data_IF_252126952277
#
_entry.id   IF_252126952277
#
_cell.length_a   1.000
_cell.length_b   1.000
_cell.length_c   1.000
_cell.angle_alpha   90.00
_cell.angle_beta   90.00
_cell.angle_gamma   90.00
#
_symmetry.space_group_name_H-M   'P 1'
#
loop_
_entity.id
_entity.type
_entity.pdbx_description
1 polymer ?
#
# COMPACT_ATOMS: atom_id res chain seq x y z
N UNK A 1 11.21 10.69 31.01
CA UNK A 1 10.13 9.56 31.20
C UNK A 1 10.00 9.80 29.18
N UNK A 2 10.15 8.60 28.67
CA UNK A 2 10.22 8.46 27.19
C UNK A 2 8.35 8.24 26.98
N UNK A 3 7.91 8.93 26.16
CA UNK A 3 6.87 8.78 25.80
C UNK A 3 5.98 7.75 25.44
N UNK A 4 5.65 6.86 26.20
CA UNK A 4 5.87 5.07 25.64
C UNK A 4 4.34 5.44 24.85
N UNK A 5 3.31 5.86 24.48
CA UNK A 5 2.52 6.10 23.46
C UNK A 5 3.36 6.23 22.03
N UNK A 6 3.77 7.61 22.01
CA UNK A 6 4.87 7.62 21.12
C UNK A 6 5.64 6.61 20.24
N UNK A 7 6.17 6.19 21.29
CA UNK A 7 7.31 4.86 21.32
C UNK A 7 6.63 4.20 20.26
N UNK A 8 5.59 3.64 21.12
CA UNK A 8 4.19 2.44 20.59
C UNK A 8 3.86 3.10 19.01
N UNK A 9 3.41 4.14 19.04
CA UNK A 9 2.95 4.40 17.87
C UNK A 9 4.28 4.73 16.77
N UNK A 10 5.15 4.99 16.92
CA UNK A 10 6.74 4.85 16.01
C UNK A 10 7.05 2.98 16.01
N UNK A 11 6.89 2.53 16.86
CA UNK A 11 6.95 0.82 16.73
C UNK A 11 6.02 0.36 15.53
N UNK A 12 4.67 0.49 15.91
CA UNK A 12 3.36 0.65 14.77
C UNK A 12 4.05 0.73 13.64
N UNK A 13 3.92 1.82 13.15
CA UNK A 13 4.02 2.42 12.03
C UNK A 13 5.32 1.70 10.83
N UNK A 14 6.77 1.85 12.17
CA UNK A 14 7.49 0.70 11.82
C UNK A 14 7.66 -0.63 11.38
N UNK A 15 6.20 -1.23 11.71
CA UNK A 15 6.43 -2.72 11.74
C UNK A 15 5.07 -2.99 10.53
N UNK A 16 4.50 -1.61 10.53
CA UNK A 16 3.46 -1.59 9.28
C UNK A 16 4.53 -1.43 7.73
N UNK A 17 5.62 -0.70 7.92
CA UNK A 17 6.59 -0.45 6.63
C UNK A 17 7.45 -1.67 6.45
N UNK A 18 7.79 -2.52 7.35
CA UNK A 18 8.43 -3.71 7.43
C UNK A 18 8.02 -5.06 7.05
N UNK A 19 6.14 -5.07 7.16
CA UNK A 19 5.60 -5.76 6.26
C UNK A 19 4.89 -5.34 4.78
N UNK A 20 5.00 -3.83 4.97
CA UNK A 20 5.27 -3.40 3.05
C UNK A 20 5.86 -3.97 2.20
N UNK A 21 7.04 -3.34 2.61
CA UNK A 21 8.25 -3.75 1.97
C UNK A 21 8.52 -5.32 1.66
N UNK A 22 8.12 -6.54 2.88
CA UNK A 22 8.12 -7.51 2.56
C UNK A 22 6.92 -8.03 1.43
N UNK A 23 5.46 -7.50 1.62
CA UNK A 23 4.66 -7.78 0.83
C UNK A 23 4.84 -7.55 -0.38
N UNK A 24 5.23 -6.11 -0.53
CA UNK A 24 5.45 -5.50 -2.15
C UNK A 24 6.99 -6.08 -2.78
N UNK A 25 7.81 -7.10 -2.10
CA UNK A 25 8.63 -7.95 -2.98
C UNK A 25 8.12 -8.98 -3.62
N UNK A 26 7.04 -9.43 -2.23
CA UNK A 26 6.26 -10.85 -3.01
C UNK A 26 5.58 -10.34 -4.19
N UNK A 27 4.93 -9.05 -4.10
CA UNK A 27 3.99 -8.13 -5.25
C UNK A 27 4.59 -8.08 -6.62
N UNK A 28 5.87 -7.83 -6.47
CA UNK A 28 6.84 -7.78 -8.00
C UNK A 28 7.28 -9.11 -8.22
N UNK A 29 7.67 -10.20 -7.36
CA UNK A 29 7.62 -11.75 -7.79
C UNK A 29 6.53 -12.45 -8.34
N UNK A 30 5.27 -11.97 -7.99
CA UNK A 30 3.70 -12.64 -8.13
C UNK A 30 3.64 -11.93 -9.87
N UNK A 31 3.74 -10.45 -9.98
CA UNK A 31 3.63 -9.74 -11.15
C UNK A 31 4.61 -10.81 -12.39
N UNK A 32 5.77 -10.97 -11.41
CA UNK A 32 6.76 -11.30 -13.12
C UNK A 32 5.83 -12.59 -13.05
N UNK A 33 5.80 -13.40 -12.32
CA UNK A 33 4.75 -14.63 -12.51
C UNK A 33 4.03 -14.62 -13.44
N UNK A 34 3.07 -13.44 -13.19
CA UNK A 34 1.64 -13.56 -14.11
C UNK A 34 2.23 -12.78 -15.55
N UNK A 35 3.01 -11.94 -15.75
CA UNK A 35 3.48 -11.57 -16.85
C UNK A 35 4.30 -12.67 -17.54
N UNK A 36 5.23 -13.78 -17.52
CA UNK A 36 5.62 -14.53 -17.69
C UNK A 36 4.66 -15.64 -18.55
N UNK A 37 3.63 -15.70 -17.22
CA UNK A 37 2.55 -16.55 -17.93
C UNK A 37 1.53 -16.55 -18.98
N UNK A 38 1.13 -14.99 -18.60
CA UNK A 38 -0.18 -14.29 -19.77
C UNK A 38 0.83 -14.29 -21.13
N UNK A 39 2.11 -13.61 -21.32
CA UNK A 39 2.91 -13.79 -22.35
C UNK A 39 3.07 -14.97 -23.10
N UNK A 40 3.36 -16.05 -22.55
CA UNK A 40 3.63 -17.61 -23.11
C UNK A 40 2.32 -18.06 -23.45
N UNK A 41 1.11 -17.60 -22.19
CA UNK A 41 -0.18 -18.44 -22.93
C UNK A 41 -0.66 -17.78 -24.40
N UNK A 42 -0.34 -16.53 -24.89
CA UNK A 42 -0.75 -15.13 -25.57
C UNK A 42 -0.50 -16.43 -26.99
N UNK A 43 1.07 -16.34 -26.99
CA UNK A 43 1.84 -17.06 -27.61
C UNK A 43 1.85 -18.48 -28.25
N UNK A 44 1.64 -19.54 -27.24
CA UNK A 44 1.43 -20.90 -27.48
C UNK A 44 -0.12 -20.86 -28.12
N UNK A 45 -1.19 -19.85 -27.82
CA UNK A 45 -2.40 -20.61 -28.47
C UNK A 45 -2.98 -19.70 -29.50
N UNK A 46 -1.99 -18.12 -30.08
CA UNK A 46 -1.97 -17.67 -31.26
C UNK A 46 -1.09 -17.63 -32.18
N UNK A 47 0.21 -17.82 -32.06
CA UNK A 47 1.24 -17.24 -32.98
C UNK A 47 1.42 -18.22 -34.09
N UNK A 48 0.17 -19.52 -34.42
CA UNK A 48 0.79 -20.30 -35.89
C UNK A 48 -0.68 -20.70 -35.94
N UNK A 49 -1.89 -19.78 -35.74
CA UNK A 49 -2.95 -20.04 -36.33
C UNK A 49 -3.56 -19.14 -36.58
N UNK A 50 -4.59 -19.65 -38.59
CA UNK A 50 -4.80 -18.59 -39.31
C UNK A 50 -5.71 -16.98 -38.36
N UNK A 51 -6.14 -16.19 -39.16
CA UNK A 51 -6.93 -15.21 -38.45
C UNK A 51 -7.82 -15.04 -37.51
N UNK A 52 -8.80 -15.84 -38.65
CA UNK A 52 -9.83 -16.65 -38.28
C UNK A 52 -10.18 -17.39 -37.23
N UNK A 53 -9.21 -18.37 -36.69
CA UNK A 53 -8.88 -19.43 -35.83
C UNK A 53 -8.32 -17.99 -34.51
N UNK A 54 -7.84 -17.67 -34.86
CA UNK A 54 -7.01 -16.57 -33.67
C UNK A 54 -8.42 -16.08 -32.62
N UNK A 55 -9.50 -15.14 -33.82
CA UNK A 55 -10.55 -14.13 -33.25
C UNK A 55 -11.14 -15.62 -32.18
N UNK A 56 -11.36 -16.82 -32.57
CA UNK A 56 -12.00 -18.12 -31.93
C UNK A 56 -11.12 -17.94 -30.69
N UNK A 57 -10.37 -17.62 -30.85
CA UNK A 57 -9.43 -18.06 -29.59
C UNK A 57 -9.38 -16.69 -29.00
N UNK A 58 -8.92 -15.72 -29.19
CA UNK A 58 -8.86 -14.27 -28.38
C UNK A 58 -9.72 -14.85 -27.20
N UNK A 59 -11.51 -14.87 -27.75
CA UNK A 59 -12.23 -15.02 -27.22
C UNK A 59 -12.49 -15.96 -25.91
N UNK A 60 -11.75 -17.02 -26.25
CA UNK A 60 -11.70 -18.11 -25.10
C UNK A 60 -9.94 -17.68 -24.18
N UNK A 61 -9.41 -16.86 -24.48
CA UNK A 61 -8.15 -16.52 -23.78
C UNK A 61 -8.63 -15.69 -22.34
N UNK A 62 -9.86 -15.19 -22.17
CA UNK A 62 -10.29 -14.31 -20.55
C UNK A 62 -10.53 -15.30 -19.29
N UNK A 63 -10.99 -16.78 -19.86
CA UNK A 63 -11.41 -17.16 -18.72
C UNK A 63 -9.45 -17.85 -18.20
N UNK A 64 -8.84 -18.18 -19.32
CA UNK A 64 -7.58 -18.49 -19.10
C UNK A 64 -6.72 -17.66 -18.25
N UNK A 65 -6.78 -16.11 -18.69
CA UNK A 65 -5.80 -14.96 -18.29
C UNK A 65 -6.38 -15.09 -16.79
N UNK A 66 -7.91 -15.11 -16.35
CA UNK A 66 -8.41 -15.26 -15.12
C UNK A 66 -8.14 -16.02 -14.23
N UNK A 67 -7.91 -17.32 -14.69
CA UNK A 67 -6.94 -18.40 -13.76
C UNK A 67 -5.93 -17.90 -13.28
N UNK A 68 -5.27 -17.66 -14.30
CA UNK A 68 -3.92 -16.98 -14.24
C UNK A 68 -3.73 -15.77 -13.13
N UNK A 69 -4.77 -14.93 -12.66
CA UNK A 69 -4.48 -14.03 -12.37
C UNK A 69 -5.31 -14.35 -10.74
N UNK A 70 -6.20 -15.00 -10.67
CA UNK A 70 -6.12 -15.96 -9.55
C UNK A 70 -6.13 -16.84 -8.44
N UNK A 71 -4.50 -17.43 -9.40
CA UNK A 71 -3.73 -18.31 -9.10
C UNK A 71 -2.79 -17.61 -8.30
N UNK A 72 -2.52 -16.82 -8.88
CA UNK A 72 -0.90 -15.90 -8.27
C UNK A 72 -1.07 -14.68 -7.84
N UNK A 73 -2.31 -13.70 -8.22
CA UNK A 73 -2.49 -12.32 -7.66
C UNK A 73 -3.56 -12.91 -6.48
N UNK A 74 -4.94 -13.35 -6.46
CA UNK A 74 -5.85 -13.79 -5.46
C UNK A 74 -4.78 -14.84 -4.59
N UNK A 75 -4.61 -15.67 -4.45
CA UNK A 75 -3.86 -16.66 -3.54
C UNK A 75 -2.87 -15.38 -2.60
N UNK A 76 -1.54 -14.41 -3.40
CA UNK A 76 -0.86 -13.65 -2.74
C UNK A 76 -1.98 -12.79 -2.17
N UNK A 77 -2.98 -12.15 -2.56
CA UNK A 77 -3.53 -11.31 -1.43
C UNK A 77 -4.56 -11.19 -0.56
N UNK A 78 -4.80 -12.82 -0.28
CA UNK A 78 -5.50 -13.58 0.76
C UNK A 78 -4.47 -14.33 1.33
N UNK A 79 -3.12 -13.98 0.84
CA UNK A 79 -2.09 -14.27 2.28
C UNK A 79 -1.49 -12.95 2.90
N UNK A 80 -1.85 -11.72 2.23
CA UNK A 80 -1.58 -10.46 2.69
C UNK A 80 -2.33 -10.03 4.01
N UNK A 81 -3.95 -10.68 3.35
CA UNK A 81 -4.83 -10.54 4.33
C UNK A 81 -5.42 -11.38 5.35
N UNK A 82 -4.68 -12.12 5.43
CA UNK A 82 -4.80 -13.15 6.22
C UNK A 82 -3.65 -12.93 7.47
N UNK A 83 -2.12 -13.30 6.91
CA UNK A 83 -0.97 -12.79 7.82
C UNK A 83 -1.38 -11.66 8.16
N UNK A 84 -1.13 -10.43 7.18
CA UNK A 84 -0.97 -9.64 7.41
C UNK A 84 -1.46 -8.50 8.52
N UNK A 85 -2.82 -8.76 8.58
CA UNK A 85 -3.76 -8.43 8.89
C UNK A 85 -3.82 -8.68 10.67
N UNK A 86 -3.89 -10.14 10.68
CA UNK A 86 -3.34 -10.91 12.13
C UNK A 86 -2.14 -10.71 12.76
N UNK A 87 -1.30 -10.33 12.44
CA UNK A 87 -0.07 -9.89 12.69
C UNK A 87 -0.36 -8.33 13.37
N UNK A 88 -0.76 -7.35 12.19
CA UNK A 88 -1.31 -6.12 12.71
C UNK A 88 -2.07 -5.86 14.11
N UNK A 89 -3.02 -6.87 14.34
CA UNK A 89 -4.17 -7.23 14.73
C UNK A 89 -3.75 -6.98 16.59
N UNK A 90 -2.95 -8.08 16.21
CA UNK A 90 -1.71 -8.45 17.62
C UNK A 90 -0.94 -7.27 18.14
N UNK A 91 -0.59 -6.77 16.96
CA UNK A 91 0.37 -5.27 17.78
C UNK A 91 -0.65 -4.21 18.17
N UNK A 92 -1.86 -4.17 18.11
CA UNK A 92 -2.76 -3.33 18.55
C UNK A 92 -3.10 -3.66 19.84
N UNK A 93 -3.51 -5.11 20.03
CA UNK A 93 -3.75 -5.79 21.02
C UNK A 93 -2.43 -5.08 22.12
N UNK A 94 -1.60 -5.69 21.48
CA UNK A 94 0.18 -5.37 22.64
C UNK A 94 0.05 -3.67 22.92
N UNK A 95 -0.47 -3.09 22.16
CA UNK A 95 -0.88 -1.86 22.37
C UNK A 95 -1.60 -1.29 23.77
N UNK A 96 -2.65 -2.22 24.26
CA UNK A 96 -3.48 -1.77 24.83
C UNK A 96 -3.24 -2.27 26.36
N UNK A 97 -2.63 -3.41 26.02
CA UNK A 97 -2.10 -3.95 27.31
C UNK A 97 -0.74 -3.16 27.91
N UNK A 98 0.25 -2.74 26.98
CA UNK A 98 1.54 -1.94 27.25
C UNK A 98 1.35 -0.04 28.11
N UNK A 99 0.22 0.59 27.49
CA UNK A 99 -0.41 1.49 27.91
C UNK A 99 -0.52 2.03 29.40
N UNK A 100 -0.84 0.54 30.18
CA UNK A 100 -1.11 0.53 31.60
C UNK A 100 -2.16 1.13 32.20
N UNK A 101 -2.89 2.07 31.51
CA UNK A 101 -4.12 3.63 32.39
C UNK A 101 -5.22 2.65 31.21
N UNK A 102 -5.53 1.44 30.33
CA UNK A 102 -6.44 1.19 30.00
C UNK A 102 -7.05 -0.10 30.60
N UNK A 103 -8.59 -0.03 31.20
CA UNK A 103 -8.95 -1.18 31.79
C UNK A 103 -8.89 -2.32 31.16
N UNK A 104 -8.71 -3.32 32.13
CA UNK A 104 -7.85 -5.09 31.35
C UNK A 104 -9.03 -5.49 30.33
N UNK A 105 -10.10 -5.12 30.50
CA UNK A 105 -11.38 -5.24 29.79
C UNK A 105 -11.44 -4.84 28.12
N UNK A 106 -10.59 -4.05 28.27
CA UNK A 106 -10.62 -3.30 26.62
C UNK A 106 -9.17 -3.69 26.07
N UNK A 107 -8.26 -4.39 27.17
CA UNK A 107 -6.76 -4.75 26.77
C UNK A 107 -6.79 -5.83 25.65
N UNK A 108 -7.33 -6.80 25.68
CA UNK A 108 -7.63 -8.01 24.72
C UNK A 108 -8.81 -8.03 23.42
N UNK A 109 -8.71 -8.17 22.10
CA UNK A 109 -9.36 -8.84 21.51
C UNK A 109 -10.59 -9.28 21.76
N UNK A 110 -11.97 -7.93 21.54
CA UNK A 110 -13.17 -8.19 21.91
C UNK A 110 -14.14 -9.31 20.93
N UNK A 111 -14.88 -9.87 21.03
CA UNK A 111 -15.69 -10.70 19.96
C UNK A 111 -15.93 -9.80 18.90
N UNK A 112 -16.54 -8.54 19.21
CA UNK A 112 -16.70 -7.87 18.48
C UNK A 112 -15.28 -7.05 17.51
N UNK A 113 -14.44 -6.83 18.08
CA UNK A 113 -13.25 -6.87 17.47
C UNK A 113 -12.71 -7.69 16.18
N UNK A 114 -13.46 -9.03 16.49
CA UNK A 114 -12.95 -10.44 15.80
C UNK A 114 -13.67 -10.46 14.98
N UNK A 115 -14.87 -10.03 15.04
CA UNK A 115 -16.34 -9.62 13.94
C UNK A 115 -15.28 -8.71 12.85
N UNK A 116 -15.16 -7.27 13.67
CA UNK A 116 -14.56 -6.77 12.75
C UNK A 116 -13.55 -7.17 11.68
N UNK A 117 -12.44 -7.54 12.66
CA UNK A 117 -11.53 -8.28 11.34
C UNK A 117 -11.56 -8.60 10.55
N UNK A 118 -12.54 -9.37 10.77
CA UNK A 118 -13.61 -10.45 9.42
C UNK A 118 -13.75 -9.30 8.40
N UNK A 119 -14.72 -8.98 8.62
CA UNK A 119 -15.05 -8.03 7.81
C UNK A 119 -13.95 -6.90 6.96
N UNK A 120 -13.41 -6.11 7.89
CA UNK A 120 -11.55 -5.60 7.05
C UNK A 120 -11.08 -6.35 6.25
N UNK A 121 -11.00 -7.81 6.34
CA UNK A 121 -10.21 -8.80 5.51
C UNK A 121 -11.05 -9.23 4.07
N UNK A 122 -12.47 -9.75 4.34
CA UNK A 122 -13.46 -9.66 3.47
C UNK A 122 -13.29 -8.44 2.61
N UNK A 123 -13.50 -6.96 2.87
CA UNK A 123 -13.69 -5.82 2.16
C UNK A 123 -11.89 -5.44 1.46
N UNK A 124 -11.28 -6.00 1.69
CA UNK A 124 -9.53 -5.87 1.35
C UNK A 124 -9.17 -6.83 0.62
N UNK A 125 -9.95 -8.02 0.53
CA UNK A 125 -9.64 -8.76 -0.37
C UNK A 125 -11.08 -8.61 -1.54
N UNK A 126 -11.76 -7.90 -1.65
CA UNK A 126 -12.34 -7.45 -2.71
C UNK A 126 -12.34 -6.11 -3.36
N UNK A 127 -11.07 -5.69 -2.65
CA UNK A 127 -10.21 -4.81 -3.45
C UNK A 127 -9.06 -5.15 -4.82
N UNK A 128 -8.72 -5.82 -4.01
CA UNK A 128 -7.84 -7.29 -4.60
C UNK A 128 -8.31 -8.27 -5.90
N UNK A 129 -9.32 -8.55 -5.54
CA UNK A 129 -10.59 -8.39 -6.90
C UNK A 129 -10.57 -7.89 -7.42
N UNK A 130 -11.30 -6.41 -7.31
CA UNK A 130 -11.68 -5.14 -7.78
C UNK A 130 -10.04 -5.30 -8.97
N UNK A 131 -9.26 -5.38 -8.92
CA UNK A 131 -8.01 -4.93 -9.52
C UNK A 131 -7.83 -6.51 -10.02
N UNK A 132 -7.74 -7.57 -9.99
CA UNK A 132 -7.87 -8.64 -10.68
C UNK A 132 -9.10 -9.23 -11.71
N UNK A 133 -10.27 -8.10 -11.39
CA UNK A 133 -11.10 -8.14 -12.63
C UNK A 133 -11.01 -7.21 -13.85
N UNK A 134 -10.73 -6.04 -13.30
CA UNK A 134 -10.17 -5.29 -14.22
C UNK A 134 -9.15 -5.25 -15.04
N UNK A 135 -7.37 -6.29 -14.39
CA UNK A 135 -6.41 -6.31 -15.51
C UNK A 135 -7.14 -7.56 -16.19
N UNK A 136 -7.61 -8.54 -15.77
CA UNK A 136 -8.35 -9.72 -16.73
C UNK A 136 -9.01 -9.03 -17.91
N UNK A 137 -10.33 -8.06 -17.58
CA UNK A 137 -10.73 -7.06 -18.82
C UNK A 137 -9.68 -6.99 -19.95
N UNK A 138 -8.98 -6.01 -19.28
CA UNK A 138 -7.90 -5.03 -19.69
C UNK A 138 -7.00 -6.03 -20.77
N UNK A 139 -6.14 -7.27 -20.17
CA UNK A 139 -5.20 -8.18 -20.65
C UNK A 139 -6.37 -8.77 -22.10
N UNK A 140 -7.74 -9.18 -21.45
CA UNK A 140 -8.36 -9.80 -22.37
C UNK A 140 -8.70 -9.10 -23.91
N UNK A 141 -9.44 -7.41 -23.48
CA UNK A 141 -9.07 -6.38 -24.69
C UNK A 141 -8.08 -6.17 -25.89
N UNK A 142 -6.66 -6.56 -24.55
CA UNK A 142 -6.07 -6.08 -25.82
C UNK A 142 -5.50 -7.14 -26.99
N UNK A 143 -5.64 -8.21 -26.84
CA UNK A 143 -5.72 -9.61 -27.13
C UNK A 143 -6.49 -9.91 -28.16
N UNK A 144 -7.86 -9.12 -28.54
CA UNK A 144 -8.66 -9.07 -29.19
C UNK A 144 -8.80 -8.21 -30.05
N UNK A 145 -8.46 -7.00 -29.83
CA UNK A 145 -7.75 -5.66 -30.49
C UNK A 145 -6.79 -6.21 -31.61
N UNK A 146 -5.49 -6.55 -30.65
CA UNK A 146 -4.47 -7.23 -31.78
C UNK A 146 -4.71 -8.31 -32.77
N UNK A 147 -5.34 -9.20 -32.42
CA UNK A 147 -6.00 -9.88 -33.14
C UNK A 147 -6.85 -9.31 -34.65
N UNK A 148 -7.87 -8.67 -34.41
CA UNK A 148 -8.60 -7.87 -34.82
C UNK A 148 -7.75 -6.73 -36.22
N UNK A 149 -6.68 -6.21 -35.46
CA UNK A 149 -6.07 -4.88 -36.11
C UNK A 149 -5.46 -5.49 -37.10
N UNK A 150 -4.81 -6.98 -37.16
CA UNK A 150 -3.11 -8.28 -37.64
C UNK A 150 -2.52 -6.93 -36.59
N UNK A 151 -1.88 -6.59 -35.47
CA UNK A 151 -1.13 -6.29 -34.97
C UNK A 151 0.06 -7.62 -34.48
N UNK A 152 1.23 -7.25 -35.02
CA UNK A 152 2.31 -8.22 -34.63
C UNK A 152 2.69 -8.84 -33.54
N UNK A 153 2.60 -10.07 -33.69
CA UNK A 153 2.90 -10.63 -32.22
C UNK A 153 4.06 -10.23 -31.13
N UNK A 154 5.34 -9.74 -31.12
CA UNK A 154 5.96 -8.92 -30.67
C UNK A 154 5.43 -7.85 -29.91
N UNK A 155 4.98 -6.89 -30.82
CA UNK A 155 3.99 -5.74 -30.23
C UNK A 155 2.79 -6.29 -29.24
N UNK A 156 2.23 -6.90 -29.42
CA UNK A 156 1.04 -7.75 -28.35
C UNK A 156 1.58 -8.33 -27.26
N UNK A 157 2.58 -8.90 -27.44
CA UNK A 157 3.34 -9.34 -26.19
C UNK A 157 3.80 -8.33 -25.07
N UNK A 158 4.79 -6.86 -25.94
CA UNK A 158 5.00 -5.64 -25.18
C UNK A 158 3.89 -5.16 -24.90
N UNK A 159 2.78 -5.04 -25.12
CA UNK A 159 1.42 -4.13 -24.33
C UNK A 159 1.13 -5.31 -23.41
N UNK A 160 1.36 -6.63 -23.21
CA UNK A 160 0.67 -7.41 -22.28
C UNK A 160 1.66 -7.22 -20.99
N UNK A 161 2.74 -7.36 -21.42
CA UNK A 161 3.80 -7.15 -20.15
C UNK A 161 3.94 -5.24 -19.80
N UNK A 162 3.87 -4.44 -20.32
CA UNK A 162 3.27 -3.35 -19.98
C UNK A 162 2.27 -2.78 -19.24
N UNK A 163 1.52 -3.78 -19.35
CA UNK A 163 -0.26 -3.84 -18.89
C UNK A 163 0.09 -4.12 -17.34
N UNK A 164 1.00 -5.17 -16.97
CA UNK A 164 1.03 -5.80 -15.95
C UNK A 164 1.93 -5.15 -15.29
N UNK A 165 3.42 -5.09 -15.70
CA UNK A 165 4.37 -4.12 -15.02
C UNK A 165 4.98 -2.78 -14.96
N UNK A 166 4.01 -2.20 -15.96
CA UNK A 166 4.73 -1.28 -17.33
C UNK A 166 6.17 -0.83 -17.35
N UNK A 167 6.75 0.42 -16.84
CA UNK A 167 8.00 0.68 -17.59
C UNK A 167 8.89 -0.66 -16.54
N UNK A 168 8.43 -1.10 -15.63
CA UNK A 168 9.06 -2.16 -15.41
C UNK A 168 9.32 -4.04 -15.51
N UNK A 169 8.10 -4.10 -17.39
CA UNK A 169 8.05 -5.03 -18.01
C UNK A 169 9.02 -5.50 -18.39
N UNK A 170 9.68 -7.09 -18.38
CA UNK A 170 10.88 -7.55 -19.15
C UNK A 170 11.30 -6.90 -20.42
N UNK A 171 12.21 -6.95 -20.54
CA UNK A 171 12.57 -6.52 -22.21
C UNK A 171 13.08 -7.60 -22.80
N UNK A 172 13.72 -8.22 -24.45
CA UNK A 172 15.13 -8.90 -24.71
C UNK A 172 15.67 -8.34 -24.53
N UNK A 173 16.19 -6.55 -24.18
CA UNK A 173 17.39 -6.28 -23.94
C UNK A 173 17.79 -6.57 -22.31
N UNK A 174 18.79 -7.56 -22.40
CA UNK A 174 19.83 -7.49 -21.10
C UNK A 174 20.39 -6.52 -20.10
N UNK A 175 20.35 -5.19 -20.46
CA UNK A 175 21.06 -4.28 -20.34
C UNK A 175 19.40 -3.50 -19.51
N UNK A 176 18.58 -3.40 -19.78
CA UNK A 176 16.85 -2.86 -19.57
C UNK A 176 16.84 -3.91 -18.39
N UNK A 177 16.57 -5.60 -18.39
CA UNK A 177 16.42 -6.04 -17.47
C UNK A 177 17.30 -5.91 -16.20
N UNK A 178 18.67 -5.75 -16.15
CA UNK A 178 19.48 -5.55 -15.26
C UNK A 178 18.90 -4.12 -14.70
N UNK A 179 19.13 -3.24 -15.26
CA UNK A 179 18.30 -1.86 -15.22
C UNK A 179 17.03 -1.68 -13.89
N UNK A 180 16.26 -2.65 -14.76
CA UNK A 180 14.86 -2.77 -13.77
C UNK A 180 14.89 -3.64 -12.59
N UNK A 181 16.13 -4.85 -12.78
CA UNK A 181 16.08 -5.25 -11.38
C UNK A 181 16.64 -4.31 -9.93
N UNK A 182 17.86 -3.86 -11.05
CA UNK A 182 18.25 -3.35 -9.83
C UNK A 182 17.03 -2.26 -9.01
N UNK A 183 16.29 -1.54 -10.06
CA UNK A 183 15.26 -0.66 -9.71
C UNK A 183 14.09 -1.60 -9.02
N UNK A 184 14.04 -2.81 -8.85
CA UNK A 184 13.07 -3.28 -8.37
C UNK A 184 13.44 -3.44 -6.70
N UNK A 185 14.70 -4.06 -6.39
CA UNK A 185 15.15 -3.87 -5.33
C UNK A 185 15.19 -2.61 -4.67
N UNK A 186 16.04 -1.55 -4.95
CA UNK A 186 15.98 -0.21 -4.63
C UNK A 186 14.38 0.22 -4.34
N UNK A 187 13.31 -0.30 -4.84
CA UNK A 187 11.60 0.11 -4.51
C UNK A 187 11.26 -0.41 -3.42
N UNK A 188 12.34 -1.75 -2.70
CA UNK A 188 11.84 -2.75 -2.03
C UNK A 188 12.74 -1.58 -0.95
N UNK A 189 14.11 -1.65 -1.24
CA UNK A 189 14.66 -1.01 0.19
C UNK A 189 14.09 0.11 0.33
N UNK A 190 13.62 1.02 -0.22
CA UNK A 190 13.55 2.56 0.23
C UNK A 190 12.47 2.28 1.09
N UNK A 191 11.22 1.39 1.24
CA UNK A 191 9.85 0.70 2.04
C UNK A 191 10.23 0.45 3.36
N UNK A 192 11.85 -0.36 3.54
CA UNK A 192 12.59 -0.38 4.74
C UNK A 192 13.63 0.00 5.18
N UNK A 193 14.19 1.08 5.12
CA UNK A 193 14.61 1.89 5.75
C UNK A 193 14.13 3.05 5.73
N UNK A 194 15.37 3.49 6.97
CA UNK A 194 14.86 4.86 7.46
C UNK A 194 15.62 5.81 5.95
N UNK A 195 14.58 6.86 5.73
CA UNK A 195 14.80 7.54 4.46
C UNK A 195 15.60 8.99 5.11
N UNK A 196 15.56 9.52 6.36
CA UNK A 196 16.37 10.09 7.10
C UNK A 196 17.90 10.22 6.88
N UNK A 197 18.39 8.74 7.09
CA UNK A 197 19.31 8.46 6.97
C UNK A 197 20.20 8.88 5.84
N UNK A 198 21.28 9.26 5.40
CA UNK A 198 22.62 9.35 4.43
C UNK A 198 22.17 7.98 3.67
N UNK A 199 22.40 6.79 3.87
CA UNK A 199 22.02 5.17 2.91
C UNK A 199 20.44 5.44 2.32
N UNK A 200 19.56 6.30 3.20
CA UNK A 200 17.95 6.20 2.78
C UNK A 200 17.89 7.32 1.86
N UNK A 201 18.56 8.51 1.76
CA UNK A 201 18.70 8.97 0.80
C UNK A 201 19.60 9.01 -0.63
N UNK A 202 20.42 8.32 -0.27
CA UNK A 202 21.22 7.78 -1.36
C UNK A 202 20.55 6.72 -2.13
N UNK A 203 19.72 5.86 -1.37
CA UNK A 203 19.02 5.03 -2.17
C UNK A 203 18.31 5.53 -3.09
N UNK A 204 17.34 6.55 -2.18
CA UNK A 204 16.40 7.14 -2.79
C UNK A 204 16.71 7.67 -4.41
N UNK A 205 17.90 8.79 -4.06
CA UNK A 205 18.28 9.48 -5.59
C UNK A 205 19.01 8.77 -6.44
N UNK A 206 19.26 7.52 -6.07
CA UNK A 206 19.95 6.40 -7.23
C UNK A 206 18.47 5.59 -8.00
N UNK A 207 17.47 5.64 -6.75
CA UNK A 207 16.39 5.08 -7.50
C UNK A 207 15.30 6.07 -8.53
N UNK A 208 15.61 7.22 -8.05
CA UNK A 208 14.77 8.12 -9.19
C UNK A 208 15.87 8.27 -10.57
N UNK A 209 17.33 8.34 -10.49
CA UNK A 209 18.23 8.37 -11.38
C UNK A 209 17.81 7.08 -12.09
N UNK A 210 17.83 6.29 -11.76
CA UNK A 210 17.78 4.77 -12.42
C UNK A 210 16.59 4.69 -12.63
N UNK A 211 15.21 5.29 -12.53
CA UNK A 211 13.92 5.25 -13.31
C UNK A 211 13.99 6.66 -14.35
N UNK A 212 14.65 8.23 -14.13
CA UNK A 212 14.93 8.69 -14.87
C UNK A 212 15.47 7.92 -16.59
N UNK A 213 16.83 6.92 -16.28
CA UNK A 213 17.48 6.39 -16.97
C UNK A 213 16.88 5.36 -17.84
N UNK A 214 15.70 4.48 -17.39
CA UNK A 214 15.03 4.01 -17.82
C UNK A 214 14.22 4.41 -19.00
N UNK A 215 13.59 5.29 -18.20
CA UNK A 215 12.44 6.56 -19.28
C UNK A 215 13.20 6.79 -20.66
N UNK A 216 13.93 7.11 -20.00
CA UNK A 216 14.93 8.28 -21.40
C UNK A 216 15.98 7.53 -22.62
N UNK A 217 16.69 6.65 -21.72
CA UNK A 217 17.56 5.57 -22.37
C UNK A 217 16.68 4.65 -23.65
N UNK A 218 15.66 4.37 -23.11
CA UNK A 218 15.37 2.84 -23.38
C UNK A 218 13.80 3.25 -23.47
N UNK A 219 13.40 4.77 -24.12
CA UNK A 219 12.08 5.15 -24.82
C UNK A 219 11.26 4.67 -24.36
N UNK A 220 10.89 4.27 -22.50
CA UNK A 220 9.95 3.72 -22.16
C UNK A 220 9.31 4.50 -21.62
N UNK A 221 7.68 4.76 -22.57
CA UNK A 221 6.63 5.47 -21.38
C UNK A 221 6.46 5.24 -20.44
N UNK A 222 5.87 6.33 -19.45
CA UNK A 222 5.27 6.36 -18.36
C UNK A 222 3.55 5.54 -18.48
N UNK A 223 3.87 4.36 -18.55
CA UNK A 223 1.99 3.27 -18.47
C UNK A 223 1.29 4.03 -16.97
N UNK A 224 1.06 4.79 -17.28
CA UNK A 224 0.62 4.93 -15.96
C UNK A 224 -0.64 4.06 -15.06
N UNK A 225 -1.25 3.56 -16.29
CA UNK A 225 -2.65 2.31 -15.78
C UNK A 225 -1.95 1.11 -15.81
N UNK A 226 -0.79 0.58 -15.15
CA UNK A 226 -0.46 -0.73 -15.34
C UNK A 226 -0.86 -1.51 -13.95
N UNK A 227 -1.14 -2.88 -13.57
CA UNK A 227 -1.44 -3.80 -12.72
C UNK A 227 -0.73 -3.62 -11.11
N UNK A 228 0.98 -3.44 -11.48
CA UNK A 228 1.67 -3.32 -10.15
C UNK A 228 1.46 -2.09 -9.93
N UNK A 229 0.82 -0.86 -10.31
CA UNK A 229 0.89 0.66 -9.26
C UNK A 229 -1.06 0.00 -8.90
N UNK A 230 -1.86 -0.81 -9.16
CA UNK A 230 -3.13 -0.61 -8.20
C UNK A 230 -2.96 -1.35 -7.16
N UNK A 231 -2.13 -2.50 -7.53
CA UNK A 231 -2.11 -3.59 -6.80
C UNK A 231 -0.90 -2.77 -5.37
N UNK A 232 0.14 -1.98 -6.01
CA UNK A 232 0.80 -1.94 -5.00
C UNK A 232 0.35 -0.83 -4.18
N UNK A 233 -0.38 0.14 -4.37
CA UNK A 233 -1.60 1.60 -4.04
C UNK A 233 -2.46 0.59 -3.03
N UNK A 234 -3.43 -0.74 -3.50
CA UNK A 234 -4.16 -1.33 -2.32
C UNK A 234 -3.25 -2.60 -1.53
N UNK A 235 -2.34 -2.60 -1.63
CA UNK A 235 -1.41 -2.96 -0.44
C UNK A 235 -0.64 -2.46 0.32
N UNK A 236 -0.30 -0.71 0.02
CA UNK A 236 -0.05 0.41 0.84
C UNK A 236 -1.43 0.50 1.93
N UNK A 237 -2.26 1.14 0.99
CA UNK A 237 -3.33 1.96 1.86
C UNK A 237 -4.19 0.90 2.75
N UNK A 238 -4.45 -0.84 2.08
CA UNK A 238 -5.28 -1.64 2.95
C UNK A 238 -4.10 -1.99 4.47
N UNK A 239 -3.08 -2.03 4.77
CA UNK A 239 -2.41 -2.32 6.17
C UNK A 239 -2.19 -1.08 6.89
N UNK A 240 -2.72 0.32 5.98
CA UNK A 240 -2.57 1.38 7.42
C UNK A 240 -3.72 1.97 7.57
N UNK A 241 -5.11 1.29 6.96
CA UNK A 241 -6.78 1.56 6.93
C UNK A 241 -6.78 0.27 7.77
N UNK A 242 -6.24 -0.86 7.62
CA UNK A 242 -6.91 -1.88 8.79
C UNK A 242 -5.99 -1.52 10.51
N UNK A 243 -4.87 -1.37 9.93
CA UNK A 243 -4.59 -0.60 11.47
C UNK A 243 -5.61 0.48 12.18
N UNK A 244 -5.73 1.75 10.70
CA UNK A 244 -6.48 2.39 12.00
C UNK A 244 -7.76 2.52 12.14
N UNK A 245 -8.55 1.96 11.02
CA UNK A 245 -10.03 1.29 11.93
C UNK A 245 -9.77 0.34 12.78
N UNK A 246 -9.51 -1.34 12.93
CA UNK A 246 -9.37 -1.39 14.48
C UNK A 246 -8.80 -0.67 15.46
N UNK A 247 -7.94 0.17 15.56
CA UNK A 247 -7.58 1.14 16.47
C UNK A 247 -8.21 1.84 16.51
N UNK A 248 -9.38 2.83 15.74
CA UNK A 248 -10.23 3.84 16.23
C UNK A 248 -11.36 2.97 16.96
N UNK A 249 -12.29 1.73 16.38
CA UNK A 249 -12.97 0.82 17.07
C UNK A 249 -12.76 0.45 18.53
N UNK A 250 -11.36 -0.23 19.07
CA UNK A 250 -10.91 -0.84 20.21
C UNK A 250 -10.99 1.06 20.78
N UNK A 251 -10.49 2.14 20.52
CA UNK A 251 -10.25 3.18 21.34
C UNK A 251 -11.84 3.74 21.70
N UNK A 252 -12.41 3.81 20.97
CA UNK A 252 -14.25 4.14 21.14
C UNK A 252 -14.57 3.23 22.21
N UNK A 253 -14.38 1.45 22.18
CA UNK A 253 -14.74 0.75 23.23
C UNK A 253 -14.47 1.45 24.63
N UNK A 254 -12.88 1.45 24.50
CA UNK A 254 -12.41 2.25 25.53
C UNK A 254 -12.42 3.43 26.24
N UNK A 255 -13.19 4.24 25.55
CA UNK A 255 -13.92 5.50 25.86
C UNK A 255 -12.86 6.22 25.51
N UNK A 256 -11.67 6.33 24.66
CA UNK A 256 -10.49 7.31 24.32
C UNK A 256 -11.23 8.47 23.09
N UNK A 257 -11.40 9.72 23.59
CA UNK A 257 -12.59 10.64 23.08
C UNK A 257 -11.43 11.69 22.22
N UNK A 258 -9.97 11.73 22.54
CA UNK A 258 -8.86 12.54 22.26
C UNK A 258 -7.79 11.46 21.89
N UNK A 259 -6.92 12.46 20.94
CA UNK A 259 -5.77 11.86 19.73
C UNK A 259 -4.63 12.83 20.10
N UNK A 260 -3.21 12.16 19.52
CA UNK A 260 -2.17 12.85 19.59
C UNK A 260 -1.03 12.11 18.13
N UNK A 261 -1.17 13.36 17.67
CA UNK A 261 -0.47 13.55 16.07
C UNK A 261 1.04 12.76 16.24
N UNK A 262 1.55 11.52 16.07
CA UNK A 262 2.66 10.86 16.00
C UNK A 262 3.17 10.55 14.30
N UNK A 263 4.36 10.49 14.53
CA UNK A 263 5.17 9.74 13.25
C UNK A 263 6.51 11.04 12.98
N UNK A 264 7.00 10.85 11.87
CA UNK A 264 8.47 11.49 11.74
C UNK A 264 8.64 12.53 10.61
N UNK A 265 9.12 13.58 10.86
CA UNK A 265 9.20 14.27 9.79
C UNK A 265 10.56 13.76 9.04
N UNK A 266 10.21 13.83 7.62
CA UNK A 266 11.06 13.29 6.16
C UNK A 266 11.01 14.74 4.83
N UNK A 267 12.11 14.81 4.19
CA UNK A 267 11.90 15.70 3.62
C UNK A 267 10.69 15.64 2.79
N UNK A 268 10.16 14.89 2.29
CA UNK A 268 8.70 14.63 1.16
C UNK A 268 7.43 14.90 2.39
N UNK A 269 7.79 15.14 3.72
CA UNK A 269 6.32 15.15 4.16
C UNK A 269 5.53 16.12 4.01
N UNK A 270 4.12 16.11 3.89
CA UNK A 270 3.21 17.08 3.44
C UNK A 270 2.97 18.03 4.75
N UNK A 271 2.97 19.61 4.17
CA UNK A 271 2.87 20.58 5.00
C UNK A 271 1.51 20.22 6.19
N UNK A 272 0.38 19.91 5.58
CA UNK A 272 -0.22 19.24 7.05
C UNK A 272 0.23 18.61 8.03
N UNK A 273 0.99 17.75 7.40
CA UNK A 273 1.60 16.50 8.93
C UNK A 273 2.69 17.40 9.44
N UNK A 274 3.82 17.85 8.75
CA UNK A 274 4.80 18.96 9.21
C UNK A 274 4.19 20.07 9.84
N UNK A 275 3.08 20.54 10.05
CA UNK A 275 2.67 21.67 11.08
C UNK A 275 2.40 21.27 11.99
N UNK A 276 1.35 19.81 11.87
CA UNK A 276 0.60 18.96 13.14
C UNK A 276 2.13 18.57 14.22
N UNK A 277 2.99 18.25 13.44
CA UNK A 277 4.32 17.71 14.42
C UNK A 277 5.32 18.38 14.53
N UNK A 278 5.23 19.96 13.71
CA UNK A 278 6.11 20.94 14.71
C UNK A 278 5.13 21.29 15.85
N UNK A 279 3.83 20.74 15.99
CA UNK A 279 3.29 21.91 16.80
C UNK A 279 2.24 23.08 16.38
N UNK A 280 2.54 23.15 15.00
CA UNK A 280 1.68 24.59 14.76
C UNK A 280 0.54 24.97 14.70
N UNK A 281 -0.23 23.36 14.45
CA UNK A 281 -1.74 23.32 14.67
C UNK A 281 -2.36 23.13 16.06
N UNK A 282 -0.90 22.87 17.25
CA UNK A 282 -1.83 22.10 18.35
C UNK A 282 -2.68 23.60 18.75
N UNK A 283 -3.66 23.41 19.46
CA UNK A 283 -4.93 24.24 20.14
C UNK A 283 -4.38 24.22 21.67
N UNK A 284 -3.52 23.33 21.89
CA UNK A 284 -3.07 22.99 23.51
C UNK A 284 -1.56 22.89 23.69
N UNK A 285 -0.87 23.20 24.73
CA UNK A 285 0.69 22.83 24.97
C UNK A 285 0.97 21.30 24.73
N UNK A 286 0.10 20.39 25.48
CA UNK A 286 0.04 18.92 25.22
C UNK A 286 -0.12 18.55 23.65
N UNK A 287 -0.32 19.41 22.80
CA UNK A 287 -0.43 18.51 22.05
C UNK A 287 -1.87 17.60 21.24
N UNK A 288 -2.42 17.22 22.39
CA UNK A 288 -4.15 16.74 22.25
C UNK A 288 -4.98 17.35 21.69
N UNK A 289 -5.45 16.33 20.99
CA UNK A 289 -6.96 17.20 20.37
C UNK A 289 -7.83 16.34 20.06
N UNK A 290 -9.41 16.48 20.28
CA UNK A 290 -10.45 16.34 20.56
C UNK A 290 -11.05 15.56 18.89
N UNK A 291 -11.36 14.80 19.05
CA UNK A 291 -11.94 14.06 17.67
C UNK A 291 -12.61 15.30 16.87
N UNK A 292 -13.73 15.93 17.66
CA UNK A 292 -14.16 16.76 16.36
C UNK A 292 -12.93 18.24 16.12
N UNK A 293 -12.18 18.90 16.63
CA UNK A 293 -11.20 19.23 16.23
C UNK A 293 -10.12 18.73 15.39
N UNK A 294 -9.95 17.71 15.03
CA UNK A 294 -9.43 16.62 14.28
C UNK A 294 -9.74 16.86 12.85
N UNK A 295 -11.32 16.64 12.87
CA UNK A 295 -12.37 16.35 11.66
C UNK A 295 -12.57 18.09 10.97
N UNK A 296 -12.69 19.03 12.01
CA UNK A 296 -12.49 19.93 11.63
C UNK A 296 -11.52 20.89 11.08
N UNK A 297 -10.01 20.83 11.86
CA UNK A 297 -9.01 20.54 11.09
C UNK A 297 -8.77 20.29 9.70
N UNK A 298 -8.85 18.87 9.47
CA UNK A 298 -8.93 18.08 8.48
C UNK A 298 -10.07 18.90 6.68
N UNK A 299 -11.66 19.13 7.44
CA UNK A 299 -12.09 19.51 6.42
C UNK A 299 -12.05 20.88 6.35
N UNK A 300 -11.12 21.93 6.86
CA UNK A 300 -10.84 23.13 6.93
C UNK A 300 -9.46 23.20 5.57
N UNK A 301 -8.80 22.35 5.39
CA UNK A 301 -7.76 22.29 4.49
C UNK A 301 -7.87 21.47 3.57
N UNK A 302 -7.11 22.05 2.72
CA UNK A 302 -6.64 21.22 1.17
C UNK A 302 -5.24 20.90 0.73
N UNK A 303 -4.94 20.05 0.06
CA UNK A 303 -3.90 19.81 -0.63
C UNK A 303 -3.65 18.56 -1.69
N UNK A 304 -2.47 18.78 -2.59
CA UNK A 304 -2.49 17.99 -3.81
C UNK A 304 -2.63 16.21 -2.93
N UNK A 305 -3.22 15.13 -3.09
CA UNK A 305 -3.22 14.26 -2.74
C UNK A 305 -3.57 13.34 -1.19
N UNK A 306 -4.31 14.79 -1.02
CA UNK A 306 -5.31 14.45 -0.07
C UNK A 306 -6.34 13.34 0.23
N UNK A 307 -6.47 12.34 0.94
CA UNK A 307 -7.52 11.42 0.43
C UNK A 307 -8.56 11.91 1.36
N UNK A 308 -9.94 11.56 0.31
CA UNK A 308 -11.41 11.87 0.95
C UNK A 308 -11.50 10.79 2.10
N UNK A 309 -12.66 11.89 3.24
CA UNK A 309 -13.16 10.50 3.79
C UNK A 309 -12.69 11.48 5.58
N UNK A 310 -12.44 10.36 6.58
CA UNK A 310 -12.67 10.56 8.28
C UNK A 310 -11.00 10.44 8.48
N UNK A 311 -10.31 11.58 8.75
CA UNK A 311 -8.91 11.53 9.09
C UNK A 311 -8.26 10.62 10.49
N UNK A 312 -9.32 10.44 11.01
CA UNK A 312 -8.92 8.98 11.43
C UNK A 312 -8.43 7.85 11.13
N UNK A 313 -9.36 7.03 9.69
CA UNK A 313 -9.36 6.07 9.57
C UNK A 313 -8.49 6.84 8.37
N UNK A 314 -8.79 7.46 7.41
CA UNK A 314 -8.33 7.35 5.41
C UNK A 314 -6.54 7.82 6.12
N UNK A 315 -5.69 6.62 5.64
CA UNK A 315 -4.56 6.77 5.75
C UNK A 315 -4.15 6.34 4.02
N UNK A 316 -2.94 6.97 3.55
CA UNK A 316 -2.96 6.31 2.36
C UNK A 316 -2.35 7.51 1.05
N UNK A 317 -1.11 7.31 0.40
CA UNK A 317 -0.51 8.04 -0.14
C UNK A 317 1.19 7.94 -0.42
N UNK A 318 2.06 8.44 -1.43
CA UNK A 318 3.48 8.06 -0.81
C UNK A 318 3.81 8.72 0.39
N UNK A 319 4.94 8.07 1.15
CA UNK A 319 5.10 8.01 2.26
C UNK A 319 4.24 8.66 3.61
N UNK A 320 3.21 8.04 3.75
CA UNK A 320 2.32 8.19 4.86
C UNK A 320 2.99 7.62 5.65
N UNK A 321 3.53 8.34 6.96
CA UNK A 321 4.68 7.66 8.42
C UNK A 321 3.44 8.76 9.58
N UNK A 322 2.68 9.18 9.39
CA UNK A 322 1.43 10.16 10.21
C UNK A 322 0.51 9.06 10.45
N UNK A 323 0.10 9.38 12.09
CA UNK A 323 -1.03 8.64 12.25
C UNK A 323 -1.56 9.20 13.88
N UNK A 324 -2.71 9.27 13.87
CA UNK A 324 -3.45 9.94 15.06
C UNK A 324 -3.39 8.49 16.05
N UNK A 325 -2.81 8.27 17.37
CA UNK A 325 -2.47 7.87 18.29
C UNK A 325 -3.96 8.44 18.97
N UNK A 326 -4.73 7.18 19.72
CA UNK A 326 -5.88 7.41 20.56
C UNK A 326 -5.12 7.61 22.43
N UNK A 327 -5.71 8.81 23.04
CA UNK A 327 -5.35 8.79 24.09
C UNK A 327 -6.01 9.59 24.90
N UNK A 328 -5.92 9.33 26.45
CA UNK A 328 -6.70 10.01 27.01
C UNK A 328 -6.12 11.90 27.72
N UNK A 329 -6.44 12.70 27.39
CA UNK A 329 -6.15 13.80 28.25
C UNK A 329 -5.21 13.56 29.59
N UNK A 330 -5.88 12.78 30.19
CA UNK A 330 -5.27 12.79 31.94
C UNK A 330 -3.55 12.03 31.60
N UNK A 331 -3.54 11.32 30.79
CA UNK A 331 -1.99 10.76 30.40
C UNK A 331 -1.17 11.84 30.43
N UNK A 332 -1.35 12.91 30.51
CA UNK A 332 -0.26 14.25 29.96
C UNK A 332 -0.66 15.06 31.19
N UNK A 333 0.34 15.25 31.46
CA UNK A 333 0.66 17.10 32.13
C UNK A 333 0.44 18.32 31.37
N UNK A 334 0.30 19.57 32.05
CA UNK A 334 0.32 20.61 31.17
C UNK A 334 1.21 20.91 30.36
N UNK A 335 2.14 20.62 30.17
CA UNK A 335 3.46 21.04 29.72
C UNK A 335 3.47 19.59 28.02
N UNK A 336 2.50 18.52 28.47
CA UNK A 336 2.54 18.04 27.55
C UNK A 336 3.21 16.44 27.63
N UNK A 337 3.78 16.59 28.47
CA UNK A 337 4.83 15.09 28.94
C UNK A 337 3.86 14.28 30.10
N UNK A 338 3.95 13.17 28.99
CA UNK A 338 3.27 11.41 29.46
C UNK A 338 3.33 11.70 31.24
N UNK A 339 2.70 11.76 31.79
CA UNK A 339 2.52 11.41 33.17
C UNK A 339 2.14 9.89 33.75
N UNK A 340 1.84 8.82 32.89
CA UNK A 340 1.24 7.61 33.30
C UNK A 340 2.46 6.61 33.44
N UNK A 341 2.39 5.75 33.72
CA UNK A 341 3.87 4.76 33.71
C UNK A 341 3.98 3.71 32.41
#
# INVERSE_FOLDING_TARGET
MADKVQDFAEYRIRQIEIAESKYYKSLIDTLDRIEKRVVNLVASDLEDLEKVAQLRVAIRMRPKIKAILEQEYLKWSDTVVREGFNKQAKRIERAFKQIGNIPLRFQQLSNADLALIKNLKNQTFTQFKDVSNTFTRRLSEKVYQSVLAGVDFAELEQEMRQTINGIYASSKDAEVNKLVAKIKRDEVKVRSIDKRTTSGRAVRERLTKNIQVLQTKFARDRTGENMKRFAGQVLNDSLREFDSQLNLAKSEDAGLTHVKYQGSLIPTTRDFCRLLKSGKLDKRRSGVFTIDEVKKLWRSRSWKGKKAGNPLIVRGGYNCRHQWSFVSPTWYDQDGKLIIN
#
